data_IF_525319962892
#
_entry.id   IF_525319962892
#
_cell.length_a   1.000
_cell.length_b   1.000
_cell.length_c   1.000
_cell.angle_alpha   90.00
_cell.angle_beta   90.00
_cell.angle_gamma   90.00
#
_symmetry.space_group_name_H-M   'P 1'
#
loop_
_entity.id
_entity.type
_entity.pdbx_description
1 polymer ?
#
# COMPACT_ATOMS: atom_id res chain seq x y z
N UNK A 1 -14.09 62.71 -52.07
CA UNK A 1 -15.28 61.26 -51.66
C UNK A 1 -13.68 60.64 -51.12
N UNK A 2 -13.01 60.16 -50.05
CA UNK A 2 -12.04 58.90 -50.17
C UNK A 2 -12.95 57.74 -49.72
N UNK A 3 -12.20 56.64 -50.83
CA UNK A 3 -12.60 55.49 -50.76
C UNK A 3 -12.30 55.03 -49.68
N UNK A 4 -12.81 53.94 -48.73
CA UNK A 4 -12.53 53.32 -47.71
C UNK A 4 -11.61 52.34 -47.98
N UNK A 5 -10.28 52.36 -47.74
CA UNK A 5 -8.95 51.04 -47.85
C UNK A 5 -9.43 49.62 -47.31
N UNK A 6 -9.72 48.70 -48.04
CA UNK A 6 -9.76 47.62 -47.74
C UNK A 6 -8.48 47.22 -47.14
N UNK A 7 -8.29 46.59 -46.04
CA UNK A 7 -7.84 45.98 -45.02
C UNK A 7 -7.79 44.48 -45.46
N UNK A 8 -6.92 44.33 -46.56
CA UNK A 8 -6.54 42.81 -46.66
C UNK A 8 -5.86 42.09 -45.80
N UNK A 9 -6.15 41.57 -44.75
CA UNK A 9 -5.59 40.92 -44.00
C UNK A 9 -4.66 39.74 -44.35
N UNK A 10 -3.51 40.20 -43.99
CA UNK A 10 -2.15 38.92 -44.50
C UNK A 10 -2.54 37.94 -44.25
N UNK A 11 -2.24 36.64 -45.22
CA UNK A 11 -2.11 35.48 -45.41
C UNK A 11 -1.43 34.58 -43.94
N UNK A 12 -0.80 35.68 -43.96
CA UNK A 12 0.04 34.98 -42.49
C UNK A 12 -0.56 35.56 -41.04
N UNK A 13 -1.30 36.85 -41.07
CA UNK A 13 -1.98 36.45 -39.59
C UNK A 13 -3.16 35.88 -39.32
N UNK A 14 -3.79 35.76 -40.72
CA UNK A 14 -4.78 34.00 -40.60
C UNK A 14 -4.09 32.82 -39.94
N UNK A 15 -2.94 32.28 -40.46
CA UNK A 15 -2.38 31.53 -40.05
C UNK A 15 -2.11 31.63 -38.64
N UNK A 16 -1.57 32.67 -38.45
CA UNK A 16 -0.98 33.11 -36.65
C UNK A 16 -1.83 32.86 -35.84
N UNK A 17 -3.71 33.07 -36.09
CA UNK A 17 -4.59 33.49 -35.65
C UNK A 17 -5.17 31.44 -34.95
N UNK A 18 -4.64 30.86 -36.48
CA UNK A 18 -5.31 29.37 -36.42
C UNK A 18 -4.36 28.61 -35.17
N UNK A 19 -2.75 29.00 -35.38
CA UNK A 19 -1.88 28.25 -34.40
C UNK A 19 -2.38 28.68 -33.34
N UNK A 20 -2.54 30.12 -32.79
CA UNK A 20 -3.09 30.50 -31.47
C UNK A 20 -4.41 29.80 -31.12
N UNK A 21 -5.44 29.35 -31.93
CA UNK A 21 -6.51 28.95 -31.30
C UNK A 21 -6.12 27.08 -31.42
N UNK A 22 -5.51 26.63 -31.86
CA UNK A 22 -4.81 25.17 -31.76
C UNK A 22 -4.30 25.07 -30.32
N UNK A 23 -3.45 26.27 -30.05
CA UNK A 23 -2.22 26.06 -28.52
C UNK A 23 -3.23 26.06 -27.62
N UNK A 24 -4.22 27.19 -27.44
CA UNK A 24 -5.31 27.50 -26.67
C UNK A 24 -6.19 26.22 -26.86
N UNK A 25 -6.41 25.43 -27.67
CA UNK A 25 -7.59 24.41 -27.36
C UNK A 25 -6.38 23.44 -26.73
N UNK A 26 -5.29 22.94 -26.91
CA UNK A 26 -4.18 22.06 -26.32
C UNK A 26 -4.46 22.34 -25.07
N UNK A 27 -3.77 24.01 -24.89
CA UNK A 27 -3.68 24.29 -23.53
C UNK A 27 -5.11 24.03 -22.61
N UNK A 28 -6.40 24.21 -23.20
CA UNK A 28 -7.38 23.93 -22.44
C UNK A 28 -7.49 22.44 -22.09
N UNK A 29 -7.27 21.52 -23.33
CA UNK A 29 -7.27 20.23 -22.83
C UNK A 29 -6.75 19.44 -21.65
N UNK A 30 -5.02 20.37 -21.69
CA UNK A 30 -4.39 20.06 -20.58
C UNK A 30 -4.56 20.28 -19.33
N UNK A 31 -5.54 21.63 -19.51
CA UNK A 31 -5.70 21.74 -18.00
C UNK A 31 -6.74 21.17 -17.56
N UNK A 32 -7.83 20.60 -18.52
CA UNK A 32 -8.84 19.97 -18.25
C UNK A 32 -8.44 18.15 -17.55
N UNK A 33 -7.34 17.63 -18.58
CA UNK A 33 -6.62 16.52 -17.68
C UNK A 33 -6.38 16.52 -16.45
N UNK A 34 -5.25 17.79 -16.49
CA UNK A 34 -5.00 17.55 -14.67
C UNK A 34 -5.75 18.17 -13.74
N UNK A 35 -6.81 18.88 -13.76
CA UNK A 35 -8.13 19.16 -13.05
C UNK A 35 -8.59 17.86 -12.72
N UNK A 36 -8.92 16.93 -13.46
CA UNK A 36 -9.58 15.39 -13.40
C UNK A 36 -8.83 14.75 -13.39
N UNK A 37 -7.40 14.84 -13.14
CA UNK A 37 -6.15 14.14 -12.20
C UNK A 37 -6.42 14.56 -10.55
N UNK A 38 -6.33 15.70 -10.63
CA UNK A 38 -6.28 15.95 -9.24
C UNK A 38 -7.40 15.73 -8.62
N UNK A 39 -8.48 15.72 -9.09
CA UNK A 39 -9.40 15.83 -8.33
C UNK A 39 -10.19 14.53 -8.22
N UNK A 40 -9.19 13.26 -8.97
CA UNK A 40 -9.31 11.77 -9.04
C UNK A 40 -8.56 11.59 -7.72
N UNK A 41 -7.48 12.12 -7.13
CA UNK A 41 -6.07 11.95 -6.21
C UNK A 41 -7.29 12.38 -4.45
N UNK A 42 -7.88 14.17 -4.78
CA UNK A 42 -8.59 14.48 -3.38
C UNK A 42 -9.92 13.73 -3.94
N UNK A 43 -10.54 12.52 -4.53
CA UNK A 43 -11.40 11.56 -4.17
C UNK A 43 -11.19 10.41 -2.88
N UNK A 44 -9.96 9.96 -3.54
CA UNK A 44 -9.01 8.33 -3.31
C UNK A 44 -8.80 9.22 -2.18
N UNK A 45 -8.01 10.02 -1.80
CA UNK A 45 -7.85 10.73 -0.11
C UNK A 45 -8.94 11.02 0.75
N UNK A 46 -9.80 11.60 0.29
CA UNK A 46 -10.70 12.06 1.57
C UNK A 46 -11.90 10.12 1.21
N UNK A 47 -12.37 9.63 0.45
CA UNK A 47 -12.74 8.36 0.83
C UNK A 47 -12.13 7.43 1.65
N UNK A 48 -10.78 7.45 1.81
CA UNK A 48 -9.79 6.31 2.80
C UNK A 48 -9.36 6.89 3.71
N UNK A 49 -9.47 8.19 3.41
CA UNK A 49 -9.06 8.77 5.20
C UNK A 49 -10.67 8.60 6.01
N UNK A 50 -11.48 8.66 5.20
CA UNK A 50 -13.04 8.72 6.55
C UNK A 50 -13.13 6.95 6.25
N UNK A 51 -12.59 6.35 5.77
CA UNK A 51 -13.02 4.65 6.02
C UNK A 51 -12.17 4.44 7.32
N UNK A 52 -11.20 4.34 7.68
CA UNK A 52 -10.12 4.25 8.90
C UNK A 52 -11.65 4.55 9.97
N UNK A 53 -12.08 5.50 9.97
CA UNK A 53 -12.48 6.12 11.49
C UNK A 53 -14.39 5.59 11.65
N UNK A 54 -14.63 5.16 9.76
CA UNK A 54 -16.19 4.29 9.66
C UNK A 54 -15.96 3.35 10.01
N UNK A 55 -14.99 2.30 9.67
CA UNK A 55 -15.05 0.78 10.37
C UNK A 55 -14.29 0.20 10.88
N UNK A 56 -13.16 1.10 11.21
CA UNK A 56 -12.16 0.42 12.81
C UNK A 56 -12.82 1.10 13.75
N UNK A 57 -12.24 0.60 15.01
CA UNK A 57 -12.11 0.89 16.83
C UNK A 57 -10.52 0.95 17.06
N UNK A 58 -9.58 1.91 17.14
CA UNK A 58 -8.53 1.50 17.98
C UNK A 58 -9.02 0.30 19.42
N UNK A 59 -8.23 -0.85 19.16
CA UNK A 59 -8.25 -1.53 20.45
C UNK A 59 -7.44 -0.81 21.32
N UNK A 60 -7.65 -1.18 22.38
CA UNK A 60 -7.57 -0.74 23.79
C UNK A 60 -6.47 -1.28 24.29
N UNK A 61 -6.36 -2.44 24.15
CA UNK A 61 -5.43 -3.83 24.51
C UNK A 61 -3.71 -3.30 23.67
N UNK A 62 -3.72 -3.04 22.73
CA UNK A 62 -2.55 -2.51 22.13
C UNK A 62 -1.62 -1.63 23.08
N UNK A 63 -0.63 -1.63 23.43
CA UNK A 63 0.10 -0.57 24.61
C UNK A 63 1.27 0.18 23.60
N UNK A 64 0.22 1.50 23.48
CA UNK A 64 1.07 2.29 22.91
C UNK A 64 2.22 2.78 24.10
N UNK A 65 3.52 2.08 23.72
CA UNK A 65 5.04 2.23 24.22
C UNK A 65 5.23 4.27 23.93
N UNK A 66 4.52 4.79 24.34
CA UNK A 66 5.46 6.39 24.28
C UNK A 66 6.12 6.20 24.96
N UNK A 67 7.61 6.11 24.74
CA UNK A 67 8.69 6.78 25.17
C UNK A 67 9.06 7.84 25.35
N UNK A 68 8.25 8.66 26.60
CA UNK A 68 8.81 9.88 27.01
C UNK A 68 10.52 9.85 28.01
N UNK A 69 11.29 10.07 27.25
CA UNK A 69 12.48 10.39 27.74
C UNK A 69 12.85 11.44 28.69
N UNK A 70 13.10 10.68 29.76
CA UNK A 70 13.29 11.04 30.83
C UNK A 70 14.89 11.11 30.90
N UNK A 71 15.75 12.29 30.94
CA UNK A 71 17.14 12.66 30.83
C UNK A 71 17.39 11.89 32.75
N UNK A 72 18.60 10.81 32.71
CA UNK A 72 19.70 10.85 33.76
C UNK A 72 20.29 9.76 33.67
N UNK A 73 21.79 10.38 32.85
CA UNK A 73 22.87 9.56 33.83
C UNK A 73 23.12 9.82 35.26
N UNK A 74 24.37 8.88 36.07
CA UNK A 74 25.81 8.91 35.96
C UNK A 74 26.33 7.17 36.23
N UNK A 75 27.22 7.22 35.42
CA UNK A 75 28.82 5.86 36.08
C UNK A 75 28.50 5.16 36.58
N UNK A 76 30.07 4.36 36.09
CA UNK A 76 30.81 3.87 37.18
C UNK A 76 30.95 2.53 36.58
N UNK A 77 31.81 2.48 35.42
CA UNK A 77 32.77 1.50 35.76
C UNK A 77 33.27 -0.17 35.73
N UNK A 78 33.97 -0.41 34.53
CA UNK A 78 35.37 -1.26 34.66
C UNK A 78 34.54 -3.14 34.77
N UNK A 79 35.49 -3.75 33.63
CA UNK A 79 36.69 -4.72 33.78
C UNK A 79 36.09 -6.05 33.34
N UNK A 80 35.92 -6.26 31.87
CA UNK A 80 37.64 -7.07 31.92
C UNK A 80 37.47 -8.74 31.83
N UNK A 81 37.75 -9.58 30.53
CA UNK A 81 38.36 -10.56 30.15
C UNK A 81 37.94 -11.87 29.94
N UNK A 82 37.71 -13.06 29.36
CA UNK A 82 38.38 -12.75 28.38
C UNK A 82 38.41 -14.25 27.73
N UNK A 83 38.36 -14.17 25.96
CA UNK A 83 38.93 -15.27 25.29
C UNK A 83 38.28 -16.60 25.52
N UNK A 84 37.75 -17.29 24.25
CA UNK A 84 37.67 -18.85 23.92
C UNK A 84 37.25 -19.22 22.61
N UNK A 85 37.87 -18.92 21.37
CA UNK A 85 37.05 -19.67 20.32
C UNK A 85 36.73 -21.01 20.37
N UNK A 86 35.34 -21.35 19.94
CA UNK A 86 35.17 -22.73 18.79
C UNK A 86 34.94 -22.44 17.33
N UNK A 87 34.66 -22.75 16.16
CA UNK A 87 34.15 -22.57 14.95
C UNK A 87 33.51 -23.94 15.21
N UNK A 88 32.44 -23.50 15.36
CA UNK A 88 31.49 -24.84 14.81
C UNK A 88 29.93 -23.63 13.72
N UNK A 89 30.37 -23.48 12.67
CA UNK A 89 28.90 -23.64 11.39
C UNK A 89 27.43 -23.95 12.23
N UNK A 90 26.95 -23.46 13.04
CA UNK A 90 25.54 -23.55 12.99
C UNK A 90 24.69 -22.83 11.94
N UNK A 91 23.94 -23.33 11.45
CA UNK A 91 22.67 -23.02 10.68
C UNK A 91 22.30 -22.17 11.65
N UNK A 92 22.60 -20.59 11.51
CA UNK A 92 21.37 -20.03 12.28
C UNK A 92 19.89 -19.80 11.92
N UNK A 93 19.29 -21.49 12.57
CA UNK A 93 17.68 -20.25 12.13
C UNK A 93 17.41 -19.53 12.99
N UNK A 94 16.92 -18.39 12.72
CA UNK A 94 16.42 -17.16 12.76
C UNK A 94 15.33 -17.43 14.00
N UNK A 95 15.93 -17.85 14.82
CA UNK A 95 14.21 -18.05 15.80
C UNK A 95 13.39 -16.40 16.25
N UNK A 96 12.74 -16.38 15.38
CA UNK A 96 11.88 -15.63 15.52
C UNK A 96 10.57 -15.62 16.77
N UNK A 97 11.08 -14.31 17.97
CA UNK A 97 10.16 -14.50 19.67
C UNK A 97 9.01 -15.03 19.02
N UNK A 98 8.29 -16.03 19.64
CA UNK A 98 7.05 -16.22 19.77
C UNK A 98 6.16 -15.04 20.51
N UNK A 99 5.47 -14.37 19.65
CA UNK A 99 4.45 -13.05 19.86
C UNK A 99 3.14 -13.90 20.30
N UNK A 100 2.82 -14.41 21.15
CA UNK A 100 1.90 -15.20 21.68
C UNK A 100 0.82 -14.39 22.14
N UNK A 101 0.65 -13.03 22.26
CA UNK A 101 -0.42 -12.40 23.28
C UNK A 101 -0.46 -11.08 22.48
N UNK A 102 0.11 -10.82 20.84
CA UNK A 102 0.25 -9.14 20.38
C UNK A 102 -1.44 -9.34 19.92
N UNK A 103 -2.49 -8.26 20.16
CA UNK A 103 -3.68 -8.25 19.79
C UNK A 103 -3.33 -6.99 18.80
N UNK A 104 -4.56 -7.67 17.83
CA UNK A 104 -4.37 -6.25 16.12
C UNK A 104 -4.64 -4.94 17.15
N UNK A 105 -4.35 -4.16 16.28
CA UNK A 105 -4.18 -2.51 16.55
C UNK A 105 -5.73 -1.56 16.49
N UNK A 106 -6.67 -2.85 16.02
CA UNK A 106 -7.67 -1.98 15.30
C UNK A 106 -8.78 -3.67 15.31
N UNK A 107 -10.23 -2.74 15.89
CA UNK A 107 -10.76 -3.51 15.42
C UNK A 107 -12.11 -3.38 14.09
N UNK A 108 -12.78 -4.44 13.60
CA UNK A 108 -12.86 -4.41 12.52
C UNK A 108 -14.72 -4.66 12.46
N UNK A 109 -15.61 -3.86 11.93
CA UNK A 109 -17.15 -4.31 11.78
C UNK A 109 -17.17 -4.76 10.58
N UNK A 110 -17.33 -6.22 10.85
CA UNK A 110 -17.68 -7.24 9.76
C UNK A 110 -18.51 -7.21 9.45
N UNK A 111 -19.67 -6.65 9.94
CA UNK A 111 -21.40 -6.88 9.65
C UNK A 111 -21.50 -5.65 8.67
N UNK A 112 -20.76 -4.17 8.75
CA UNK A 112 -21.02 -3.04 7.94
C UNK A 112 -20.56 -3.22 7.20
N UNK A 113 -19.27 -3.42 7.02
CA UNK A 113 -18.28 -3.23 6.08
C UNK A 113 -19.25 -4.67 4.76
N UNK A 114 -19.28 -6.33 5.06
CA UNK A 114 -20.14 -7.14 4.80
C UNK A 114 -21.36 -6.51 3.97
N UNK A 115 -22.04 -6.02 4.40
CA UNK A 115 -23.47 -5.09 3.97
C UNK A 115 -23.47 -4.58 3.05
N UNK A 116 -21.90 -3.80 2.84
CA UNK A 116 -21.94 -2.77 1.87
C UNK A 116 -21.19 -3.49 0.60
N UNK A 117 -20.22 -4.39 0.81
CA UNK A 117 -19.64 -5.22 0.31
C UNK A 117 -18.94 -6.78 0.12
N UNK A 118 -19.87 -7.83 0.04
CA UNK A 118 -19.78 -8.85 0.11
C UNK A 118 -18.02 -9.54 0.08
N UNK A 119 -17.66 -9.11 -1.03
CA UNK A 119 -16.39 -9.24 -1.87
C UNK A 119 -15.34 -8.69 -0.81
N UNK A 120 -15.35 -8.13 0.08
CA UNK A 120 -14.14 -7.94 1.13
C UNK A 120 -14.27 -9.31 1.52
N UNK A 121 -13.37 -9.25 2.05
CA UNK A 121 -12.55 -10.61 2.18
C UNK A 121 -11.22 -10.34 3.65
N UNK A 122 -10.74 -9.31 3.87
CA UNK A 122 -9.80 -9.23 4.77
C UNK A 122 -9.74 -7.94 5.20
N UNK A 123 -9.07 -7.31 6.17
CA UNK A 123 -8.89 -5.80 6.71
C UNK A 123 -6.86 -5.74 6.50
N UNK A 124 -6.28 -5.03 5.47
CA UNK A 124 -4.92 -5.01 5.77
C UNK A 124 -4.37 -3.75 6.72
N UNK A 125 -3.45 -3.83 8.10
CA UNK A 125 -2.95 -3.06 8.54
C UNK A 125 -1.57 -3.07 8.48
N UNK A 126 -0.63 -1.81 8.46
CA UNK A 126 0.40 -2.13 8.47
C UNK A 126 0.75 -0.64 9.45
N UNK A 127 1.39 -0.45 10.08
CA UNK A 127 1.84 0.60 11.04
C UNK A 127 2.69 1.83 10.68
N UNK A 128 2.51 2.65 9.65
CA UNK A 128 3.70 3.38 8.87
C UNK A 128 3.41 4.72 9.61
N UNK A 129 4.39 5.48 9.03
CA UNK A 129 3.84 7.02 9.75
C UNK A 129 2.79 7.20 9.26
N UNK A 130 2.47 6.98 8.02
CA UNK A 130 0.36 6.85 7.46
C UNK A 130 0.03 5.85 7.11
N UNK A 131 -0.52 5.04 8.50
CA UNK A 131 -0.99 3.73 8.32
C UNK A 131 -1.62 3.56 7.10
N UNK A 132 -1.14 2.32 6.57
CA UNK A 132 -2.12 1.62 5.65
C UNK A 132 -2.76 0.67 5.99
N UNK A 133 -4.21 1.37 6.07
CA UNK A 133 -5.35 0.66 6.92
C UNK A 133 -6.59 0.69 5.54
N UNK A 134 -6.58 -0.57 5.17
CA UNK A 134 -7.94 -1.08 3.87
C UNK A 134 -8.45 -2.26 3.73
N UNK A 135 -9.41 -2.35 3.93
CA UNK A 135 -10.23 -3.61 3.27
C UNK A 135 -9.29 -4.15 2.30
N UNK A 136 -9.56 -5.63 2.39
CA UNK A 136 -8.70 -6.23 1.12
C UNK A 136 -10.44 -6.91 -0.02
N UNK A 137 -10.57 -6.65 -0.99
CA UNK A 137 -11.53 -7.50 -1.76
C UNK A 137 -10.96 -8.29 -2.38
N UNK A 138 -11.63 -9.28 -3.35
CA UNK A 138 -11.55 -10.34 -3.79
C UNK A 138 -12.63 -10.51 -4.81
N UNK A 139 -12.29 -9.77 -5.99
CA UNK A 139 -13.44 -9.97 -7.16
C UNK A 139 -12.84 -11.32 -8.20
N UNK A 140 -13.43 -11.45 -9.36
CA UNK A 140 -13.40 -12.79 -9.93
C UNK A 140 -12.53 -12.63 -11.20
N UNK A 141 -11.98 -11.43 -11.12
CA UNK A 141 -10.47 -10.90 -12.13
C UNK A 141 -9.61 -10.12 -11.25
N UNK A 142 -8.80 -9.52 -11.90
CA UNK A 142 -7.40 -8.86 -11.43
C UNK A 142 -7.98 -7.03 -11.86
N UNK A 143 -8.80 -6.88 -12.57
CA UNK A 143 -9.08 -5.29 -13.18
C UNK A 143 -10.07 -5.05 -12.64
N UNK A 144 -10.86 -5.60 -12.13
CA UNK A 144 -12.82 -4.90 -11.11
C UNK A 144 -11.62 -3.59 -10.03
N UNK A 145 -11.35 -4.22 -8.84
CA UNK A 145 -10.45 -3.42 -8.29
C UNK A 145 -9.84 -2.39 -8.43
N UNK A 146 -9.00 -2.85 -9.42
CA UNK A 146 -7.79 -2.62 -9.94
C UNK A 146 -8.34 -0.44 -10.27
N UNK A 147 -9.98 -0.22 -10.68
CA UNK A 147 -10.39 1.35 -10.77
C UNK A 147 -11.43 1.22 -9.94
N UNK A 148 -12.15 0.64 -9.02
CA UNK A 148 -13.43 0.59 -8.13
C UNK A 148 -13.21 0.30 -6.86
N UNK A 149 -13.37 1.26 -5.96
CA UNK A 149 -13.63 1.12 -4.28
C UNK A 149 -13.69 0.04 -4.35
N UNK A 150 -14.24 -0.18 -2.84
CA UNK A 150 -14.73 -1.57 -1.89
C UNK A 150 -16.54 -1.34 -1.95
N UNK A 151 -16.71 0.38 -2.40
CA UNK A 151 -18.24 0.47 -2.88
C UNK A 151 -18.29 0.29 -3.94
N UNK A 152 -17.58 -0.75 -4.75
CA UNK A 152 -18.08 -0.67 -6.18
C UNK A 152 -18.25 0.16 -6.88
N UNK A 153 -17.91 1.70 -6.45
CA UNK A 153 -17.81 3.08 -7.22
C UNK A 153 -16.54 3.17 -8.15
N UNK A 154 -16.68 3.63 -9.12
CA UNK A 154 -15.39 3.69 -10.18
C UNK A 154 -14.71 4.82 -9.74
N UNK A 155 -13.23 4.50 -9.32
CA UNK A 155 -12.25 5.52 -9.28
C UNK A 155 -10.90 5.14 -8.88
N UNK A 156 -10.22 6.02 -9.90
CA UNK A 156 -8.92 5.39 -10.16
C UNK A 156 -7.69 5.51 -9.48
N UNK A 157 -7.78 5.34 -8.10
CA UNK A 157 -7.18 4.89 -6.89
C UNK A 157 -7.33 3.45 -6.72
N UNK A 158 -8.92 2.67 -7.34
CA UNK A 158 -9.06 1.66 -7.14
C UNK A 158 -9.15 1.41 -5.11
N UNK A 159 -9.12 -0.25 -5.32
CA UNK A 159 -9.10 -0.94 -3.56
C UNK A 159 -7.72 -1.22 -3.48
N UNK A 160 -7.37 -1.76 -2.34
CA UNK A 160 -6.41 -3.18 -2.18
C UNK A 160 -7.30 -4.31 -2.51
N UNK A 161 -6.67 -5.19 -3.21
CA UNK A 161 -7.44 -6.37 -3.85
C UNK A 161 -6.46 -7.98 -4.05
N UNK A 162 -7.09 -9.00 -3.56
CA UNK A 162 -6.33 -9.75 -3.63
C UNK A 162 -6.53 -10.50 -4.79
N UNK A 163 -5.65 -11.28 -5.46
CA UNK A 163 -5.65 -12.39 -6.71
C UNK A 163 -6.95 -12.89 -6.35
N UNK A 164 -7.48 -12.74 -8.07
CA UNK A 164 -8.72 -13.62 -8.13
C UNK A 164 -8.39 -15.20 -8.00
N UNK A 165 -7.39 -15.51 -7.72
CA UNK A 165 -7.08 -17.11 -8.14
C UNK A 165 -6.43 -17.23 -6.84
N UNK A 166 -6.19 -16.69 -6.06
CA UNK A 166 -6.40 -17.37 -4.71
C UNK A 166 -7.69 -17.50 -3.41
N UNK A 167 -7.74 -18.50 -2.69
CA UNK A 167 -8.85 -18.77 -2.00
C UNK A 167 -9.64 -17.72 -1.48
N UNK A 168 -9.07 -17.09 -0.99
CA UNK A 168 -9.50 -15.65 -0.21
C UNK A 168 -9.77 -15.84 1.44
N UNK A 169 -8.87 -16.87 1.41
CA UNK A 169 -9.37 -17.64 2.92
C UNK A 169 -7.78 -17.33 3.93
N UNK A 170 -6.53 -16.43 3.07
CA UNK A 170 -5.24 -16.05 3.41
C UNK A 170 -4.62 -17.12 3.78
N UNK A 171 -5.15 -19.14 3.34
CA UNK A 171 -4.03 -20.02 3.73
C UNK A 171 -3.45 -20.43 2.31
N UNK A 172 -3.35 -19.40 1.20
CA UNK A 172 -2.37 -20.10 0.20
C UNK A 172 -1.57 -19.25 0.66
N UNK A 173 -0.19 -20.83 -0.10
CA UNK A 173 1.41 -20.72 0.13
C UNK A 173 1.44 -19.40 -0.18
N UNK A 174 1.16 -18.93 -1.63
CA UNK A 174 1.36 -17.53 -1.61
C UNK A 174 0.24 -16.87 -2.01
N UNK A 175 -0.19 -15.60 -0.95
CA UNK A 175 -1.54 -14.69 -1.47
C UNK A 175 -0.47 -13.66 -1.79
N UNK A 176 -1.34 -13.34 -3.13
CA UNK A 176 -0.90 -11.65 -3.89
C UNK A 176 -2.18 -10.72 -3.14
N UNK A 177 -1.94 -9.72 -2.96
CA UNK A 177 -2.14 -8.49 -2.81
C UNK A 177 -2.27 -7.09 -3.53
N UNK A 178 -2.00 -6.53 -4.67
CA UNK A 178 -2.51 -5.23 -5.18
C UNK A 178 -3.08 -4.38 -4.79
N UNK A 179 -2.39 -3.31 -4.85
CA UNK A 179 -2.71 -1.80 -4.99
C UNK A 179 -2.10 -1.15 -5.15
N UNK A 180 -2.63 0.06 -5.83
CA UNK A 180 -2.03 1.85 -6.64
C UNK A 180 -0.58 2.23 -5.44
N UNK A 181 0.23 2.53 -6.20
CA UNK A 181 1.50 3.04 -5.42
C UNK A 181 0.99 4.69 -5.86
N UNK A 182 0.42 5.08 -5.49
CA UNK A 182 -0.49 6.59 -5.39
C UNK A 182 0.98 7.14 -5.07
N UNK A 183 1.16 8.72 -6.12
CA UNK A 183 1.81 9.50 -5.47
C UNK A 183 1.81 10.31 -4.12
N UNK A 184 0.15 10.80 -4.08
CA UNK A 184 0.07 10.95 -2.64
C UNK A 184 0.26 10.14 -1.50
N UNK A 185 0.63 8.68 -1.45
CA UNK A 185 0.56 8.02 -0.13
C UNK A 185 -0.27 7.04 0.14
N UNK A 186 -1.45 7.13 -0.68
CA UNK A 186 -2.80 6.74 -0.24
C UNK A 186 -2.42 5.09 -1.04
N UNK A 187 -3.07 4.41 -1.23
CA UNK A 187 -3.39 2.85 -1.44
C UNK A 187 -1.94 1.83 -0.74
N UNK A 188 -0.48 1.64 -1.58
CA UNK A 188 0.65 1.24 -1.41
C UNK A 188 1.82 2.23 -1.95
N UNK A 189 1.35 3.48 -1.88
CA UNK A 189 2.15 4.80 -2.09
C UNK A 189 3.20 4.60 -1.07
N UNK A 190 2.89 4.46 0.24
CA UNK A 190 3.86 4.31 1.64
C UNK A 190 4.51 3.01 1.50
N UNK A 191 4.42 2.18 0.75
CA UNK A 191 5.47 0.59 0.93
C UNK A 191 6.63 1.49 0.69
N UNK A 192 7.36 2.10 -0.49
CA UNK A 192 8.37 2.54 -1.09
C UNK A 192 9.31 2.82 0.25
N UNK A 193 8.33 3.16 1.20
CA UNK A 193 9.02 4.11 2.38
C UNK A 193 9.79 2.95 3.80
N UNK A 194 8.83 2.15 3.65
CA UNK A 194 9.66 0.92 4.70
C UNK A 194 10.76 0.61 5.03
N UNK A 195 11.49 0.78 3.70
CA UNK A 195 12.97 0.86 4.07
C UNK A 195 14.02 1.74 4.85
N UNK A 196 13.06 2.53 4.63
CA UNK A 196 13.52 3.89 5.77
C UNK A 196 13.34 4.18 7.00
N UNK A 197 12.22 3.25 7.58
CA UNK A 197 11.34 3.20 8.67
C UNK A 197 12.29 2.45 9.78
N UNK A 198 13.02 3.10 11.11
CA UNK A 198 13.55 1.93 11.90
C UNK A 198 12.97 1.68 12.53
N UNK A 199 11.66 1.47 12.96
CA UNK A 199 10.57 0.69 13.62
C UNK A 199 10.34 -0.75 12.70
N UNK A 200 10.95 -0.80 11.20
CA UNK A 200 10.82 -2.11 10.54
C UNK A 200 12.05 -2.64 10.50
N UNK A 201 13.13 -2.45 11.40
CA UNK A 201 14.54 -2.77 11.62
C UNK A 201 14.30 -4.15 13.16
N UNK A 202 13.31 -3.45 13.66
CA UNK A 202 13.40 -4.03 15.17
C UNK A 202 12.10 -4.89 15.39
N UNK A 203 10.58 -4.14 14.16
CA UNK A 203 9.48 -5.16 14.67
C UNK A 203 9.18 -4.76 12.79
N UNK A 204 9.45 -5.79 12.34
CA UNK A 204 8.75 -5.58 10.78
C UNK A 204 7.59 -6.61 10.28
N UNK A 205 6.36 -6.24 11.16
CA UNK A 205 5.45 -6.91 11.20
C UNK A 205 4.08 -5.83 10.50
N UNK A 206 2.85 -7.03 9.85
CA UNK A 206 1.82 -6.20 9.56
C UNK A 206 0.70 -7.51 9.71
N UNK A 207 -0.44 -6.66 9.95
CA UNK A 207 -1.42 -7.41 10.19
C UNK A 207 -2.84 -7.90 8.95
N UNK A 208 -3.05 -8.64 8.76
CA UNK A 208 -4.46 -9.11 8.01
C UNK A 208 -5.22 -9.60 9.40
N UNK A 209 -6.38 -9.32 9.01
CA UNK A 209 -7.76 -9.15 10.05
C UNK A 209 -8.63 -9.63 9.10
N UNK A 210 -9.73 -10.65 9.25
CA UNK A 210 -10.61 -11.51 8.89
C UNK A 210 -11.82 -11.84 9.50
N UNK A 211 -12.64 -12.09 9.64
CA UNK A 211 -14.23 -12.30 10.24
C UNK A 211 -13.87 -13.68 10.76
N UNK A 212 -12.89 -14.42 10.40
CA UNK A 212 -12.32 -15.96 10.91
C UNK A 212 -11.43 -15.68 12.02
N UNK A 213 -10.27 -14.79 12.07
CA UNK A 213 -9.45 -14.57 12.89
C UNK A 213 -8.14 -13.62 12.25
N UNK A 214 -7.50 -13.58 12.93
CA UNK A 214 -6.30 -11.74 13.01
C UNK A 214 -5.24 -12.62 12.75
N UNK A 215 -4.40 -12.36 11.94
CA UNK A 215 -3.18 -12.95 11.23
C UNK A 215 -1.86 -11.92 11.58
N UNK A 216 -0.74 -11.84 11.99
CA UNK A 216 0.04 -11.03 12.34
C UNK A 216 1.36 -11.97 11.17
N UNK A 217 1.94 -11.06 10.07
CA UNK A 217 2.95 -11.58 9.12
C UNK A 217 3.76 -10.34 9.25
N UNK A 218 5.19 -11.73 9.19
CA UNK A 218 6.86 -10.73 9.29
C UNK A 218 6.90 -10.47 7.74
N UNK A 219 7.06 -9.07 7.64
CA UNK A 219 8.21 -8.59 6.44
C UNK A 219 9.51 -8.63 6.50
N UNK A 220 9.93 -9.97 5.97
CA UNK A 220 11.11 -10.52 5.55
C UNK A 220 12.06 -9.62 4.34
N UNK A 221 11.18 -9.60 3.19
CA UNK A 221 11.88 -8.58 2.33
C UNK A 221 10.99 -7.62 1.87
N UNK A 222 11.60 -6.33 0.91
CA UNK A 222 10.81 -5.39 0.65
C UNK A 222 11.87 -5.03 -0.83
N UNK A 223 11.30 -4.57 -1.82
CA UNK A 223 11.95 -4.91 -3.06
C UNK A 223 11.21 -4.74 -4.35
N UNK A 224 11.88 -3.17 -5.45
CA UNK A 224 11.45 -3.15 -6.51
C UNK A 224 11.67 -4.52 -7.55
N UNK A 225 10.70 -5.31 -8.10
CA UNK A 225 10.51 -5.77 -9.52
C UNK A 225 10.02 -5.50 -10.76
N UNK A 226 10.09 -6.39 -11.87
CA UNK A 226 9.30 -6.41 -12.76
C UNK A 226 7.82 -7.29 -12.65
N UNK A 227 7.01 -6.67 -13.78
CA UNK A 227 5.90 -6.92 -13.45
C UNK A 227 5.49 -8.42 -13.90
N UNK A 228 6.56 -9.28 -14.61
CA UNK A 228 6.44 -10.66 -15.01
C UNK A 228 7.45 -11.65 -14.03
N UNK A 229 8.02 -10.95 -12.98
CA UNK A 229 8.56 -11.77 -12.00
C UNK A 229 7.76 -13.01 -11.41
N UNK A 230 8.37 -13.42 -11.50
CA UNK A 230 8.62 -14.98 -10.49
C UNK A 230 7.57 -14.91 -8.90
N UNK A 231 7.95 -13.50 -8.61
CA UNK A 231 7.14 -12.93 -7.38
C UNK A 231 5.84 -13.40 -7.14
N UNK A 232 5.14 -13.17 -8.03
CA UNK A 232 3.52 -13.53 -8.73
C UNK A 232 3.32 -15.07 -8.66
N UNK A 233 4.39 -15.87 -8.69
CA UNK A 233 3.59 -17.44 -8.99
C UNK A 233 3.10 -18.15 -7.60
N UNK A 234 1.90 -18.39 -7.95
CA UNK A 234 0.99 -18.70 -6.94
C UNK A 234 0.81 -20.57 -7.07
N UNK A 235 1.01 -21.27 -5.77
CA UNK A 235 0.90 -22.60 -6.00
C UNK A 235 0.26 -23.38 -4.85
N UNK A 236 -0.32 -24.32 -5.14
CA UNK A 236 -1.72 -25.21 -5.32
C UNK A 236 -1.57 -25.53 -3.37
N UNK A 237 -0.26 -26.01 -3.26
CA UNK A 237 0.49 -26.80 -1.70
C UNK A 237 1.77 -26.41 -1.49
N UNK A 238 2.49 -26.20 -0.40
CA UNK A 238 3.36 -25.75 0.58
C UNK A 238 4.46 -26.91 -0.03
N UNK A 239 4.67 -27.63 -1.40
CA UNK A 239 5.37 -28.37 -1.68
C UNK A 239 7.03 -27.85 -2.27
N UNK A 240 7.42 -28.96 -2.73
CA UNK A 240 9.41 -29.02 -2.44
C UNK A 240 9.48 -27.46 -3.88
N UNK A 241 8.66 -27.02 -4.70
CA UNK A 241 8.52 -26.28 -5.66
C UNK A 241 8.60 -24.75 -4.95
N UNK A 242 7.58 -24.63 -3.99
CA UNK A 242 6.96 -23.75 -3.09
C UNK A 242 8.39 -23.25 -2.13
N UNK A 243 8.68 -24.20 -1.27
CA UNK A 243 9.66 -24.05 -0.83
C UNK A 243 11.11 -23.73 -1.30
N UNK A 244 11.14 -24.05 -2.52
CA UNK A 244 12.60 -23.55 -3.73
C UNK A 244 12.41 -21.68 -4.14
N UNK A 245 11.01 -21.55 -4.19
CA UNK A 245 10.57 -20.52 -4.54
C UNK A 245 10.99 -19.61 -3.35
N UNK A 246 10.34 -19.82 -2.44
CA UNK A 246 10.59 -19.14 -0.87
C UNK A 246 12.17 -18.72 -0.70
N UNK A 247 12.89 -20.01 -0.46
CA UNK A 247 14.45 -19.34 -0.85
C UNK A 247 14.89 -18.38 -1.44
N UNK A 248 14.63 -18.43 -2.84
CA UNK A 248 14.96 -17.62 -3.92
C UNK A 248 14.55 -16.00 -3.49
N UNK A 249 13.32 -15.84 -2.83
CA UNK A 249 12.67 -14.84 -2.28
C UNK A 249 13.19 -13.74 -1.57
N UNK A 250 13.89 -14.46 -0.66
CA UNK A 250 14.82 -14.17 0.85
C UNK A 250 15.89 -13.49 0.41
#
# INVERSE_FOLDING_TARGET
MKEPKEKHRSFGSVIRIIVLIVALGVFCYAGWQLYLIYHGYAAAGSEYDNLKNEFTTPNSGADTSSDEASDSSPDGSAAASSEGGDSSSADETVSWPAIEDAEPPVDVDWNDLKSINPDIVGWLYIDAEDNISYPICKGTDNSYYLHHTFRKEALFAGSIFMDYNNSGEFTDPNTVIYGHNMKNGSMFGMLKFIKGQKKYDSDPYFWILTPKGNYRYHIYAAFDTAVDSDTYTLFSANGPEFLAWEQKMQ
#
